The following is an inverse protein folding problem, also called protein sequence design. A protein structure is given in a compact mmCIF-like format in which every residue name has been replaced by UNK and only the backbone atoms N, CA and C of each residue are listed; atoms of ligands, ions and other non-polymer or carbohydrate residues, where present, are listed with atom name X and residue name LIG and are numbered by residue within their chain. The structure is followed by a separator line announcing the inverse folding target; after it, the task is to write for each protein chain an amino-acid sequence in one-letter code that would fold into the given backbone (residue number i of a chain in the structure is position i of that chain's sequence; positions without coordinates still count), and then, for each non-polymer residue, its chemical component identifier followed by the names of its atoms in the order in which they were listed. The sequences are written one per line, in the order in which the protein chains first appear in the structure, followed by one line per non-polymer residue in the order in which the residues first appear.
data_IF_295602091193
#
_entry.id   IF_295602091193
#
_cell.length_a   1.000
_cell.length_b   1.000
_cell.length_c   1.000
_cell.angle_alpha   90.00
_cell.angle_beta   90.00
_cell.angle_gamma   90.00
#
_symmetry.space_group_name_H-M   'P 1'
#
loop_
_entity.id
_entity.type
_entity.pdbx_description
1 polymer ?
#
# COMPACT_ATOMS: atom_id res chain seq x y z
N UNK A 1 -4.54 -17.40 -14.59
CA UNK A 1 -5.72 -18.44 -14.00
C UNK A 1 -6.34 -18.31 -12.58
N UNK A 2 -4.59 -18.83 -12.10
CA UNK A 2 -5.37 -18.91 -10.48
C UNK A 2 -5.02 -17.83 -9.71
N UNK A 3 -5.01 -16.41 -10.44
CA UNK A 3 -5.01 -15.64 -8.96
C UNK A 3 -6.46 -15.23 -8.57
N UNK A 4 -7.45 -15.21 -9.62
CA UNK A 4 -8.85 -15.59 -9.53
C UNK A 4 -9.64 -16.60 -8.18
N UNK A 5 -8.12 -17.26 -8.19
CA UNK A 5 -8.95 -18.36 -7.07
C UNK A 5 -9.03 -18.30 -5.60
N UNK A 6 -7.86 -17.49 -5.28
CA UNK A 6 -7.42 -16.66 -4.15
C UNK A 6 -8.44 -15.68 -3.51
N UNK A 7 -8.48 -14.71 -4.98
CA UNK A 7 -9.30 -14.11 -4.79
C UNK A 7 -11.44 -14.07 -4.22
N UNK A 8 -11.64 -15.31 -4.95
CA UNK A 8 -12.83 -16.20 -4.98
C UNK A 8 -12.93 -16.86 -3.07
N UNK A 9 -11.44 -17.28 -2.86
CA UNK A 9 -11.58 -18.05 -1.07
C UNK A 9 -11.69 -16.89 -0.09
N UNK A 10 -12.11 -15.72 -0.34
CA UNK A 10 -12.09 -14.59 1.20
C UNK A 10 -13.35 -13.75 0.57
N UNK A 11 -13.84 -14.45 -0.60
CA UNK A 11 -15.78 -14.01 -1.21
C UNK A 11 -16.54 -14.81 -0.22
N UNK A 12 -16.70 -15.54 0.53
CA UNK A 12 -17.76 -16.06 1.19
C UNK A 12 -18.10 -15.44 2.17
N UNK A 13 -18.31 -14.48 2.32
CA UNK A 13 -19.71 -14.18 3.05
C UNK A 13 -20.50 -12.46 2.98
N UNK A 14 -21.63 -12.59 2.39
CA UNK A 14 -23.14 -12.10 2.30
C UNK A 14 -22.92 -10.69 2.19
N UNK A 15 -23.24 -10.18 1.12
CA UNK A 15 -23.88 -8.72 0.77
C UNK A 15 -24.38 -8.20 2.07
N UNK A 16 -23.80 -7.54 3.10
CA UNK A 16 -24.18 -5.63 3.66
C UNK A 16 -23.20 -5.03 3.02
N UNK A 17 -24.28 -4.15 2.02
CA UNK A 17 -23.71 -2.90 1.40
C UNK A 17 -24.19 -1.93 2.80
N UNK A 18 -23.25 -1.75 4.08
CA UNK A 18 -22.83 -0.97 4.45
C UNK A 18 -22.57 0.34 3.99
N UNK A 19 -22.80 1.23 3.90
CA UNK A 19 -22.31 2.62 3.21
C UNK A 19 -20.51 2.57 3.78
N UNK A 20 -19.80 2.40 2.48
CA UNK A 20 -18.48 2.40 3.16
C UNK A 20 -17.67 3.46 3.51
N UNK A 21 -17.13 3.72 4.63
CA UNK A 21 -16.52 4.63 5.17
C UNK A 21 -15.59 5.62 3.76
N UNK A 22 -15.20 5.17 2.51
CA UNK A 22 -14.96 5.00 1.61
C UNK A 22 -15.40 5.25 0.47
N UNK A 23 -15.52 6.05 -0.45
CA UNK A 23 -15.87 5.98 -1.48
C UNK A 23 -14.40 5.61 -2.65
N UNK A 24 -14.82 5.39 -3.54
CA UNK A 24 -14.17 5.01 -4.88
C UNK A 24 -14.08 6.36 -5.89
N UNK A 25 -12.80 6.91 -6.15
CA UNK A 25 -13.25 7.60 -6.65
C UNK A 25 -11.84 7.67 -8.00
N UNK A 26 -12.24 7.79 -9.48
CA UNK A 26 -11.72 7.70 -10.53
C UNK A 26 -11.00 8.98 -11.15
N UNK A 27 -9.72 8.30 -11.39
CA UNK A 27 -8.72 9.57 -11.31
C UNK A 27 -8.00 9.54 -12.41
N UNK A 28 -7.71 10.64 -13.40
CA UNK A 28 -6.23 9.82 -14.70
C UNK A 28 -4.93 9.77 -13.64
N UNK A 29 -4.01 9.01 -14.09
CA UNK A 29 -2.81 8.63 -13.71
C UNK A 29 -2.02 10.06 -13.67
N UNK A 30 -1.95 10.98 -14.48
CA UNK A 30 -1.49 12.07 -14.88
C UNK A 30 -1.45 12.81 -13.37
N UNK A 31 -2.76 12.84 -12.74
CA UNK A 31 -2.89 13.66 -11.51
C UNK A 31 -3.04 12.83 -10.50
N UNK A 32 -2.54 11.82 -10.75
CA UNK A 32 -2.68 10.78 -8.83
C UNK A 32 -2.28 11.36 -7.70
N UNK A 33 -0.74 12.59 -7.60
CA UNK A 33 0.08 12.84 -6.83
C UNK A 33 -0.67 14.27 -6.26
N UNK A 34 -1.66 14.50 -7.23
CA UNK A 34 -2.60 15.83 -6.37
C UNK A 34 -3.55 14.92 -5.60
N UNK A 35 -4.15 13.85 -5.46
CA UNK A 35 -5.05 13.14 -4.40
C UNK A 35 -4.03 12.28 -3.43
N UNK A 36 -3.14 11.63 -3.40
CA UNK A 36 -2.52 10.95 -2.37
C UNK A 36 -1.17 11.54 -1.64
N UNK A 37 -0.87 11.51 -0.54
CA UNK A 37 -0.31 12.18 0.11
C UNK A 37 1.13 11.73 0.48
N UNK A 38 2.27 12.40 -0.35
CA UNK A 38 3.62 11.73 0.13
C UNK A 38 3.97 11.76 1.28
N UNK A 39 4.68 10.73 1.44
CA UNK A 39 5.40 10.52 2.76
C UNK A 39 6.70 11.44 3.33
N UNK A 40 6.28 12.31 4.17
CA UNK A 40 7.36 13.26 4.43
C UNK A 40 7.36 13.52 5.80
N UNK A 41 8.22 14.44 6.34
CA UNK A 41 9.08 14.99 7.15
C UNK A 41 7.39 15.38 8.49
N UNK A 42 6.46 16.05 7.70
CA UNK A 42 5.53 16.55 8.32
C UNK A 42 4.50 15.39 8.59
N UNK A 43 4.66 13.79 7.98
CA UNK A 43 4.18 12.97 8.09
C UNK A 43 4.47 11.86 8.99
N UNK A 44 5.66 12.36 9.58
CA UNK A 44 6.53 11.02 10.15
C UNK A 44 7.88 10.14 9.54
N UNK A 45 7.29 10.38 8.22
CA UNK A 45 8.06 9.53 7.26
C UNK A 45 9.44 9.61 7.54
N UNK A 46 10.52 8.53 7.70
CA UNK A 46 11.74 8.53 7.72
C UNK A 46 11.84 9.19 6.09
N UNK A 47 13.35 9.66 6.16
CA UNK A 47 13.35 10.24 4.55
C UNK A 47 13.79 8.94 4.08
N UNK A 48 14.42 7.98 3.73
CA UNK A 48 14.81 6.86 3.43
C UNK A 48 13.78 6.69 2.54
N UNK A 49 12.16 6.50 2.57
CA UNK A 49 11.30 6.12 2.52
C UNK A 49 10.33 6.90 2.13
N UNK A 50 10.54 8.18 2.50
CA UNK A 50 9.65 9.43 1.81
C UNK A 50 9.28 9.73 0.53
N UNK A 51 8.17 10.06 -0.05
CA UNK A 51 7.60 10.00 -1.38
C UNK A 51 6.26 9.20 -1.83
N UNK A 52 5.92 9.44 -2.81
CA UNK A 52 4.98 8.51 -3.47
C UNK A 52 5.90 7.41 -4.79
N UNK A 53 5.26 5.99 -4.21
CA UNK A 53 5.78 4.76 -4.68
C UNK A 53 5.09 3.97 -5.57
N UNK A 54 5.59 4.04 -7.30
CA UNK A 54 5.04 3.48 -7.71
C UNK A 54 5.58 1.85 -8.16
N UNK A 55 4.76 0.93 -8.42
CA UNK A 55 4.55 -0.49 -8.04
C UNK A 55 5.34 -1.07 -9.34
N UNK A 56 6.12 -0.76 -9.90
CA UNK A 56 6.55 -1.18 -10.99
C UNK A 56 6.71 -3.01 -11.63
N UNK A 57 5.90 -3.38 -12.11
CA UNK A 57 5.17 -4.63 -12.42
C UNK A 57 4.92 -5.82 -11.36
N UNK A 58 3.87 -4.71 -10.69
CA UNK A 58 3.29 -5.73 -9.63
C UNK A 58 2.15 -6.39 -10.20
N UNK A 59 1.93 -7.30 -9.84
CA UNK A 59 0.88 -8.68 -10.86
C UNK A 59 -0.64 -8.20 -10.39
N UNK A 60 -0.70 -7.42 -9.30
CA UNK A 60 -1.63 -7.30 -8.45
C UNK A 60 -2.08 -5.83 -8.98
N UNK A 61 -3.53 -5.54 -9.77
CA UNK A 61 -3.93 -4.50 -9.73
C UNK A 61 -3.54 -3.21 -8.81
N UNK A 62 -2.65 -3.36 -7.95
CA UNK A 62 -2.76 -2.04 -7.02
C UNK A 62 -1.03 -1.24 -7.65
N UNK A 63 -0.74 0.40 -8.11
CA UNK A 63 -0.20 0.95 -8.66
C UNK A 63 0.51 1.71 -7.90
N UNK A 64 -0.08 2.15 -6.99
CA UNK A 64 0.68 3.46 -6.25
C UNK A 64 0.95 3.58 -4.65
N UNK A 65 1.68 3.69 -3.68
CA UNK A 65 2.02 3.89 -2.28
C UNK A 65 2.26 5.17 -1.84
N UNK A 66 2.32 5.38 -1.09
CA UNK A 66 2.91 6.10 0.10
C UNK A 66 3.09 5.67 1.49
N UNK A 67 3.76 6.04 2.12
CA UNK A 67 3.98 5.78 3.83
C UNK A 67 3.67 6.80 4.58
N UNK A 68 2.85 8.23 4.11
CA UNK A 68 2.65 8.64 4.99
C UNK A 68 1.42 8.45 6.20
N UNK A 69 0.42 7.64 6.20
CA UNK A 69 -0.11 7.04 7.29
C UNK A 69 0.51 6.12 7.65
N UNK A 70 1.44 5.65 7.28
CA UNK A 70 2.36 4.89 8.41
C UNK A 70 2.20 5.19 10.17
N UNK A 71 2.25 3.80 10.73
CA UNK A 71 2.72 4.30 12.26
C UNK A 71 3.95 3.65 12.45
N UNK A 72 5.11 4.75 12.57
CA UNK A 72 6.41 3.89 13.19
C UNK A 72 7.06 3.67 14.41
N UNK A 73 7.70 2.41 14.68
CA UNK A 73 8.23 2.12 16.19
C UNK A 73 9.64 2.06 15.54
N UNK A 74 10.14 2.79 16.60
CA UNK A 74 11.73 1.84 16.78
C UNK A 74 12.15 0.68 17.63
N UNK A 75 12.55 -0.22 17.05
CA UNK A 75 12.94 -1.30 17.25
C UNK A 75 13.79 -1.25 18.25
N UNK A 76 14.23 -2.02 19.61
CA UNK A 76 15.12 -1.81 20.50
C UNK A 76 15.60 -3.16 20.74
N UNK A 77 16.72 -3.62 20.76
CA UNK A 77 17.52 -4.69 21.38
C UNK A 77 18.78 -4.11 22.31
N UNK A 78 18.65 -4.89 23.39
CA UNK A 78 19.50 -3.95 24.82
C UNK A 78 19.81 -2.43 25.09
N UNK A 79 18.54 -1.79 24.47
CA UNK A 79 18.22 -0.28 25.06
C UNK A 79 18.94 0.63 23.67
N UNK A 80 19.41 -0.40 22.26
CA UNK A 80 19.67 0.65 21.32
C UNK A 80 18.41 0.27 20.19
N UNK A 81 18.33 1.30 19.16
CA UNK A 81 18.02 1.09 18.21
C UNK A 81 18.40 0.37 17.16
N UNK A 82 17.63 -0.78 16.55
CA UNK A 82 18.64 -1.67 15.86
C UNK A 82 17.25 -1.84 14.13
N UNK A 83 16.48 -0.84 14.33
CA UNK A 83 15.40 -0.35 13.15
C UNK A 83 14.31 -0.05 13.47
N UNK A 84 13.29 0.01 12.43
CA UNK A 84 12.07 0.50 12.20
C UNK A 84 11.13 -0.89 11.93
N UNK A 85 9.68 -0.08 12.93
CA UNK A 85 8.77 -1.07 12.17
C UNK A 85 7.60 0.15 11.98
N UNK A 86 7.34 0.18 10.86
CA UNK A 86 6.01 0.13 10.08
C UNK A 86 4.51 -0.33 9.74
N UNK A 87 3.25 0.14 10.56
CA UNK A 87 2.20 -0.36 10.32
C UNK A 87 1.77 0.42 9.62
N UNK A 88 1.26 -0.19 7.93
CA UNK A 88 0.99 0.57 7.27
C UNK A 88 -0.50 -0.19 6.70
N UNK A 89 -1.81 1.03 6.93
CA UNK A 89 -2.97 0.82 6.78
C UNK A 89 -3.67 0.51 5.18
N UNK A 90 -3.07 -0.58 4.97
CA UNK A 90 -3.85 0.01 3.31
C UNK A 90 -4.93 0.12 2.65
N UNK A 91 -5.95 0.32 3.58
CA UNK A 91 -7.44 0.57 3.14
C UNK A 91 -7.47 2.20 3.55
N UNK A 92 -6.30 2.65 3.74
CA UNK A 92 -6.66 3.92 4.16
C UNK A 92 -6.37 4.97 3.12
N UNK A 93 -7.46 6.49 3.22
CA UNK A 93 -7.94 7.52 2.27
C UNK A 93 -5.79 8.32 1.74
N UNK A 94 -5.86 8.37 0.56
CA UNK A 94 -4.71 9.38 -0.13
C UNK A 94 -3.50 8.89 -0.09
N UNK A 95 -3.51 6.94 0.43
CA UNK A 95 -2.09 6.52 0.49
C UNK A 95 -1.94 5.23 -0.40
N UNK A 96 -2.73 5.03 -0.99
CA UNK A 96 -2.50 3.80 -1.96
C UNK A 96 -3.84 4.07 -3.75
N UNK A 97 -3.19 3.39 -4.63
CA UNK A 97 -3.96 3.70 -5.57
C UNK A 97 -3.98 2.16 -6.22
N UNK A 98 -5.34 2.16 -6.95
CA UNK A 98 -5.62 0.52 -7.67
C UNK A 98 -6.19 1.25 -9.33
N UNK A 99 -5.94 -0.31 -9.80
CA UNK A 99 -6.73 -0.11 -11.02
C UNK A 99 -7.95 0.28 -10.94
N UNK A 100 -8.55 1.26 -12.18
CA UNK A 100 -9.84 1.87 -12.69
C UNK A 100 -10.45 0.33 -13.10
N UNK A 101 -10.53 -0.58 -12.75
CA UNK A 101 -10.94 -2.04 -13.19
C UNK A 101 -11.75 -2.82 -12.25
N UNK A 102 -12.62 -3.61 -12.51
CA UNK A 102 -13.40 -4.97 -12.12
C UNK A 102 -12.17 -5.49 -11.00
N UNK A 103 -11.21 -5.90 -11.99
CA UNK A 103 -10.29 -6.19 -10.32
C UNK A 103 -9.08 -5.77 -9.41
N UNK A 104 -9.42 -4.50 -9.67
CA UNK A 104 -8.81 -3.32 -8.99
C UNK A 104 -10.08 -3.37 -7.60
N UNK A 105 -11.13 -3.03 -7.96
CA UNK A 105 -12.77 -2.17 -6.98
C UNK A 105 -12.40 -3.64 -6.35
N UNK A 106 -12.48 -5.02 -7.05
CA UNK A 106 -12.16 -6.17 -5.85
C UNK A 106 -11.35 -6.28 -5.10
N UNK A 107 -10.25 -6.23 -5.72
CA UNK A 107 -9.20 -6.00 -4.43
C UNK A 107 -8.93 -5.24 -3.30
N UNK A 108 -9.20 -3.82 -3.72
CA UNK A 108 -9.42 -2.59 -2.68
C UNK A 108 -10.75 -3.18 -2.11
N UNK A 109 -12.12 -3.73 -2.46
CA UNK A 109 -12.83 -4.25 -0.98
C UNK A 109 -12.57 -5.23 0.05
N UNK A 110 -11.31 -5.92 -0.68
CA UNK A 110 -10.98 -7.41 0.41
C UNK A 110 -10.37 -6.52 1.32
N UNK A 111 -9.23 -5.73 0.67
CA UNK A 111 -8.22 -4.62 1.54
C UNK A 111 -8.84 -4.05 2.71
N UNK A 112 -10.55 -3.38 2.06
CA UNK A 112 -10.91 -2.31 3.53
C UNK A 112 -11.67 -3.45 4.14
N UNK A 113 -12.38 -4.50 3.43
CA UNK A 113 -13.54 -5.70 4.72
C UNK A 113 -11.97 -5.76 5.46
N UNK A 114 -11.49 -6.53 5.06
CA UNK A 114 -10.18 -6.89 5.86
C UNK A 114 -9.01 -6.27 7.15
N UNK A 115 -9.66 -5.39 6.71
CA UNK A 115 -8.35 -3.73 7.34
C UNK A 115 -7.11 -4.52 7.15
N UNK A 116 -6.73 -4.98 5.81
CA UNK A 116 -5.64 -5.20 5.44
C UNK A 116 -4.33 -4.14 6.23
N UNK A 117 -3.56 -4.56 7.22
CA UNK A 117 -2.62 -3.73 7.75
C UNK A 117 -0.92 -4.35 7.17
N UNK A 118 0.18 -3.86 6.71
CA UNK A 118 1.14 -4.57 6.48
C UNK A 118 2.28 -3.90 7.65
N UNK A 119 2.75 -5.12 8.19
CA UNK A 119 4.15 -4.78 8.72
C UNK A 119 5.24 -4.92 8.73
N UNK A 120 5.92 -3.87 7.96
CA UNK A 120 6.99 -3.76 7.41
C UNK A 120 8.45 -3.35 8.71
N UNK A 121 8.95 -4.26 8.52
CA UNK A 121 10.39 -4.25 9.52
C UNK A 121 11.76 -3.77 8.38
N UNK A 122 11.89 -2.91 9.35
CA UNK A 122 13.35 -2.64 8.25
C UNK A 122 14.37 -2.44 9.58
N UNK A 123 16.03 -2.60 8.88
CA UNK A 123 17.14 -2.25 9.25
C UNK A 123 17.23 -0.80 9.22
N UNK A 124 18.07 -0.26 10.49
CA UNK A 124 18.28 1.12 10.92
C UNK A 124 18.62 1.94 9.26
N UNK A 125 19.34 1.38 8.38
CA UNK A 125 19.65 2.35 6.75
C UNK A 125 18.54 1.92 6.27
N UNK A 126 17.58 1.33 5.99
CA UNK A 126 16.51 0.82 5.45
C UNK A 126 16.71 0.61 4.16
N UNK A 127 18.07 -0.03 3.93
CA UNK A 127 18.68 -1.15 2.85
C UNK A 127 18.18 -2.41 2.69
N UNK A 128 17.25 -2.85 3.88
CA UNK A 128 16.75 -4.32 3.86
C UNK A 128 15.04 -4.11 4.55
N UNK A 129 14.32 -4.32 3.85
CA UNK A 129 12.72 -4.78 5.22
C UNK A 129 11.86 -6.06 4.56
N UNK A 130 11.47 -6.27 5.54
CA UNK A 130 10.17 -7.28 5.63
C UNK A 130 9.16 -7.25 5.81
N UNK A 131 8.23 -7.69 4.88
CA UNK A 131 6.58 -7.52 5.12
C UNK A 131 5.78 -8.33 5.58
N UNK A 132 5.27 -8.07 6.62
CA UNK A 132 4.32 -9.16 6.88
C UNK A 132 2.53 -8.74 6.88
N UNK A 133 1.79 -9.20 5.74
CA UNK A 133 0.33 -8.75 5.65
C UNK A 133 -0.48 -9.12 7.38
N UNK A 134 -1.20 -8.64 7.62
CA UNK A 134 -2.23 -8.90 8.59
C UNK A 134 -3.19 -8.46 8.36
N UNK A 135 -4.14 -9.61 8.81
CA UNK A 135 -5.62 -9.42 8.10
C UNK A 135 -6.12 -9.35 9.57
N UNK A 136 -7.46 -8.22 9.69
CA UNK A 136 -7.96 -8.09 11.03
C UNK A 136 -9.78 -8.59 10.28
N UNK A 137 -9.99 -9.99 10.81
CA UNK A 137 -11.44 -10.74 10.95
C UNK A 137 -12.20 -9.35 11.04
N UNK A 138 -13.67 -9.45 10.58
CA UNK A 138 -14.75 -8.67 11.15
C UNK A 138 -14.98 -8.88 12.45
N UNK A 139 -15.18 -8.12 13.64
CA UNK A 139 -15.54 -8.49 14.93
C UNK A 139 -14.32 -8.50 16.22
N UNK A 140 -14.59 -9.01 17.14
CA UNK A 140 -14.15 -8.97 18.51
C UNK A 140 -12.42 -9.82 18.57
N UNK A 141 -12.25 -10.47 17.44
CA UNK A 141 -11.22 -11.49 16.95
C UNK A 141 -9.91 -10.72 16.97
N UNK A 142 -9.14 -11.20 17.95
CA UNK A 142 -7.60 -10.40 17.39
C UNK A 142 -7.12 -10.88 15.94
N UNK A 143 -6.23 -9.37 15.65
CA UNK A 143 -5.71 -9.63 13.44
C UNK A 143 -5.01 -11.20 13.76
N UNK A 144 -5.30 -11.73 12.53
CA UNK A 144 -4.97 -13.18 11.93
C UNK A 144 -3.59 -13.06 11.06
N UNK A 145 -2.52 -13.05 11.33
CA UNK A 145 -1.26 -12.61 10.36
C UNK A 145 -1.85 -14.38 9.37
N UNK A 146 -1.12 -13.65 7.95
CA UNK A 146 -1.44 -14.49 7.14
C UNK A 146 -0.72 -15.57 7.54
N UNK A 147 -0.58 -17.10 7.22
CA UNK A 147 -0.15 -18.05 8.01
C UNK A 147 1.03 -18.06 6.97
N UNK A 148 2.42 -18.29 7.37
CA UNK A 148 3.20 -19.00 6.43
C UNK A 148 3.33 -20.04 5.64
N UNK A 149 2.32 -20.85 6.25
CA UNK A 149 1.76 -21.74 5.33
C UNK A 149 1.12 -21.56 3.68
N UNK A 150 0.47 -20.18 3.89
CA UNK A 150 -0.21 -19.96 2.85
C UNK A 150 1.26 -19.30 1.80
N UNK A 151 2.36 -19.26 2.17
CA UNK A 151 3.40 -18.71 1.44
C UNK A 151 3.38 -17.36 1.26
N UNK A 152 3.18 -16.43 2.01
CA UNK A 152 3.65 -14.96 1.84
C UNK A 152 4.67 -14.73 2.46
N UNK A 153 5.72 -14.20 1.83
CA UNK A 153 7.48 -13.63 2.27
C UNK A 153 7.71 -12.54 1.28
N UNK A 154 7.62 -11.53 1.57
CA UNK A 154 7.84 -10.11 1.06
C UNK A 154 8.97 -9.63 1.64
N UNK A 155 10.00 -9.28 0.98
CA UNK A 155 10.84 -8.28 1.12
C UNK A 155 11.34 -7.46 0.33
N UNK A 156 11.82 -6.29 0.90
CA UNK A 156 12.60 -5.25 -0.11
C UNK A 156 13.92 -4.88 0.07
N UNK A 157 14.73 -4.76 -1.32
CA UNK A 157 15.97 -4.42 -0.56
C UNK A 157 16.37 -3.16 -1.59
N UNK A 158 16.72 -2.59 -0.83
CA UNK A 158 17.20 -0.83 -1.52
C UNK A 158 18.32 -1.59 -2.97
N UNK A 159 17.95 -0.85 -4.13
CA UNK A 159 18.88 -0.86 -5.25
C UNK A 159 19.12 0.87 -5.57
N UNK A 160 18.80 1.59 -5.44
CA UNK A 160 19.04 3.30 -5.09
C UNK A 160 18.52 3.88 -4.02
N UNK A 161 18.60 5.01 -4.08
CA UNK A 161 17.91 6.37 -3.71
C UNK A 161 16.21 6.74 -4.00
N UNK A 162 16.04 6.51 -4.74
CA UNK A 162 14.71 6.09 -5.17
C UNK A 162 14.10 4.80 -5.71
N UNK A 163 15.03 3.78 -5.32
CA UNK A 163 14.19 2.16 -6.18
C UNK A 163 14.62 1.33 -5.28
N UNK A 164 13.57 0.45 -4.59
CA UNK A 164 13.89 -0.83 -3.92
C UNK A 164 13.49 -1.89 -4.93
N UNK A 165 14.19 -3.42 -4.74
CA UNK A 165 13.37 -4.29 -5.18
C UNK A 165 12.02 -5.06 -4.32
N UNK A 166 11.54 -5.47 -4.66
CA UNK A 166 10.44 -6.38 -3.94
C UNK A 166 10.47 -7.50 -4.42
N UNK A 167 10.81 -8.59 -3.57
CA UNK A 167 10.47 -9.94 -3.79
C UNK A 167 9.04 -10.48 -3.29
N UNK A 168 8.77 -11.02 -3.87
CA UNK A 168 7.49 -11.68 -3.29
C UNK A 168 7.00 -13.01 -3.05
N UNK A 169 6.63 -14.03 -2.75
CA UNK A 169 6.37 -15.43 -2.40
C UNK A 169 4.97 -15.12 -2.39
N UNK A 170 4.19 -16.02 -3.22
CA UNK A 170 2.96 -15.61 -2.79
C UNK A 170 2.43 -17.15 -3.52
N UNK A 171 1.50 -18.45 -2.19
CA UNK A 171 1.33 -19.43 -2.93
C UNK A 171 2.28 -20.16 -3.34
N UNK A 172 3.81 -19.92 -2.88
CA UNK A 172 4.90 -20.53 -3.51
C UNK A 172 5.36 -19.99 -4.96
N UNK A 173 5.28 -19.01 -5.61
CA UNK A 173 5.14 -18.04 -6.92
C UNK A 173 6.30 -17.26 -6.09
N UNK A 174 7.23 -17.29 -6.80
CA UNK A 174 8.02 -15.96 -6.49
C UNK A 174 7.74 -15.28 -7.89
N UNK A 175 7.43 -13.62 -7.58
CA UNK A 175 7.42 -12.39 -8.09
C UNK A 175 8.57 -11.57 -7.69
N UNK A 176 8.85 -10.87 -8.82
CA UNK A 176 9.98 -9.64 -8.49
C UNK A 176 9.44 -8.43 -8.97
N UNK A 177 9.03 -7.49 -8.56
CA UNK A 177 9.04 -6.50 -9.01
C UNK A 177 9.79 -4.77 -8.31
N UNK A 178 9.56 -3.82 -8.46
CA UNK A 178 10.10 -2.45 -8.56
C UNK A 178 9.29 -1.54 -7.57
N UNK A 179 9.69 -0.68 -6.56
CA UNK A 179 9.32 0.31 -5.83
C UNK A 179 9.92 1.09 -6.08
N UNK A 180 9.40 2.29 -7.44
CA UNK A 180 10.44 3.76 -7.58
C UNK A 180 9.61 4.73 -7.15
N UNK A 181 10.54 5.77 -6.74
CA UNK A 181 9.80 6.76 -5.97
C UNK A 181 9.73 7.65 -7.75
N UNK A 182 8.06 8.15 -7.68
CA UNK A 182 7.93 9.26 -8.82
C UNK A 182 7.45 10.24 -8.26
N UNK A 183 7.17 10.42 -6.98
CA UNK A 183 7.08 11.47 -6.22
C UNK A 183 8.05 11.98 -5.21
N UNK A 184 9.24 12.96 -4.43
CA UNK A 184 10.00 13.29 -3.22
C UNK A 184 8.76 14.12 -2.21
N UNK A 185 9.65 13.69 -0.97
CA UNK A 185 8.80 14.26 0.30
C UNK A 185 8.51 15.68 0.36
N UNK A 186 8.82 16.13 -0.64
CA UNK A 186 8.25 17.77 -0.81
C UNK A 186 7.59 18.16 -1.93
N UNK A 187 6.96 16.84 -2.66
CA UNK A 187 6.02 16.87 -3.49
C UNK A 187 5.89 17.00 -5.05
N UNK A 188 7.76 17.27 -4.93
CA UNK A 188 8.02 17.54 -6.60
C UNK A 188 8.79 16.42 -7.54
N UNK A 189 7.34 15.84 -8.61
CA UNK A 189 7.64 14.85 -9.44
C UNK A 189 8.83 14.66 -9.79
N UNK A 190 9.29 13.22 -9.67
CA UNK A 190 10.79 12.63 -9.85
C UNK A 190 10.43 12.10 -11.56
N UNK A 191 11.50 12.07 -12.55
CA UNK A 191 11.66 11.64 -13.63
C UNK A 191 11.04 10.15 -13.79
N UNK A 192 10.67 9.54 -12.68
CA UNK A 192 10.17 8.56 -13.59
C UNK A 192 8.56 8.45 -13.37
N UNK A 193 8.17 9.48 -12.62
CA UNK A 193 6.76 9.88 -12.79
C UNK A 193 6.28 9.95 -14.16
N UNK A 194 6.49 10.51 -15.54
CA UNK A 194 6.76 10.41 -16.85
C UNK A 194 6.01 9.11 -17.64
N UNK A 195 7.65 8.15 -16.77
CA UNK A 195 7.23 6.29 -17.01
C UNK A 195 6.41 5.66 -16.24
N UNK A 196 5.42 6.23 -15.26
CA UNK A 196 4.74 5.67 -14.18
C UNK A 196 3.19 6.09 -15.30
N UNK A 197 3.33 6.83 -15.74
CA UNK A 197 1.90 7.66 -16.97
C UNK A 197 2.16 7.23 -18.06
N UNK A 198 2.83 6.64 -18.40
CA UNK A 198 3.22 6.05 -19.95
C UNK A 198 3.06 4.85 -19.90
N UNK A 199 3.70 4.38 -19.17
CA UNK A 199 2.99 2.98 -18.65
C UNK A 199 1.85 2.27 -17.72
N UNK A 200 1.13 2.97 -17.44
CA UNK A 200 -0.51 2.77 -17.23
C UNK A 200 -1.02 1.69 -17.83
N UNK A 201 -1.46 0.56 -17.10
CA UNK A 201 -2.14 -0.52 -17.64
C UNK A 201 -3.59 -0.11 -18.08
N UNK A 202 -4.33 0.82 -17.48
CA UNK A 202 -5.37 1.16 -17.69
C UNK A 202 -5.86 2.76 -17.71
N UNK A 203 -6.75 3.49 -18.31
CA UNK A 203 -6.54 4.86 -18.33
C UNK A 203 -6.25 5.77 -16.90
N UNK A 204 -7.42 5.50 -16.12
CA UNK A 204 -7.62 5.89 -14.64
C UNK A 204 -6.82 4.61 -13.54
N UNK A 205 -6.81 5.32 -12.67
CA UNK A 205 -6.42 4.73 -11.06
C UNK A 205 -7.37 4.82 -10.36
N UNK A 206 -7.76 4.16 -9.17
CA UNK A 206 -8.68 4.47 -7.99
C UNK A 206 -8.58 4.71 -6.82
N UNK A 207 -8.91 5.96 -6.38
CA UNK A 207 -8.50 6.04 -4.78
C UNK A 207 -9.69 6.07 -3.99
N UNK A 208 -9.24 5.65 -3.00
CA UNK A 208 -10.04 5.82 -1.52
C UNK A 208 -10.65 7.44 -1.22
N UNK A 209 -11.64 7.79 -1.07
CA UNK A 209 -11.53 9.49 -0.21
C UNK A 209 -13.01 8.97 0.62
N UNK A 210 -12.85 9.50 1.96
CA UNK A 210 -13.24 9.93 2.58
C UNK A 210 -14.85 10.47 2.01
N UNK A 211 -16.15 9.81 2.40
CA UNK A 211 -17.59 9.66 2.42
C UNK A 211 -18.07 10.89 3.24
N UNK A 212 -17.56 11.36 4.16
CA UNK A 212 -17.98 12.06 5.51
C UNK A 212 -18.04 13.66 4.54
N UNK A 213 -19.52 14.50 4.52
CA UNK A 213 -19.51 15.22 3.88
C UNK A 213 -19.09 16.61 4.41
N UNK A 214 -18.29 17.25 2.93
CA UNK A 214 -17.47 18.55 3.44
C UNK A 214 -15.98 18.47 2.48
N UNK A 215 -16.04 19.67 2.34
CA UNK A 215 -14.74 19.82 0.97
C UNK A 215 -13.84 18.86 1.45
N UNK A 216 -13.47 18.02 0.53
CA UNK A 216 -12.58 17.08 0.04
C UNK A 216 -10.31 17.59 0.64
N UNK A 217 -10.74 17.13 1.96
CA UNK A 217 -9.26 16.94 1.59
C UNK A 217 -8.86 15.31 2.35
N UNK A 218 -7.83 14.80 2.05
CA UNK A 218 -7.38 13.52 2.12
C UNK A 218 -7.11 13.84 4.09
N UNK A 219 -7.84 12.69 4.23
CA UNK A 219 -7.26 12.19 5.76
C UNK A 219 -8.36 12.44 7.20
N UNK A 220 -9.43 12.96 6.75
CA UNK A 220 -10.99 13.63 7.42
C UNK A 220 -10.83 11.59 8.24
N UNK A 221 -11.04 10.90 7.10
CA UNK A 221 -11.68 9.66 7.69
C UNK A 221 -10.35 8.75 8.63
N UNK A 222 -9.18 9.29 8.93
CA UNK A 222 -7.73 8.26 9.49
C UNK A 222 -8.01 8.72 10.94
N UNK A 223 -9.20 9.32 11.85
CA UNK A 223 -9.44 9.18 13.07
C UNK A 223 -9.90 8.61 13.46
#
# INVERSE_FOLDING_TARGET
MFFKTLLFALTLSTPVMAAGKYKLQSVPHADLDQYLVPGSDATNTPEAVQGLWWLNGNPLPDEMLSLASAKWTEILEDGEVVGYQAAIPVYDEGIWAWHDSAAGRLLYNVVLKSKLTYYAKFNLDFSFGRITPVLQPIGFIPGIEIPSSMLVDFTMTRVSDDEYRRESIVLGQKQTYRFRRVVDGNGNRLPAYDEFVNKAEVPNALIPVCDLEGDALPTRCAK
#
